data_IF_009069100851
#
_entry.id   IF_009069100851
#
_cell.length_a   1.000
_cell.length_b   1.000
_cell.length_c   1.000
_cell.angle_alpha   90.00
_cell.angle_beta   90.00
_cell.angle_gamma   90.00
#
_symmetry.space_group_name_H-M   'P 1'
#
loop_
_entity.id
_entity.type
_entity.pdbx_description
1 polymer ?
#
# COMPACT_ATOMS: atom_id res chain seq x y z
N UNK A 1 0.70 -2.41 16.82
CA UNK A 1 1.08 -1.31 15.50
C UNK A 1 1.61 -0.37 16.29
N UNK A 2 2.92 0.23 15.23
CA UNK A 2 3.27 1.39 15.76
C UNK A 2 3.10 2.35 14.05
N UNK A 3 2.65 3.81 14.83
CA UNK A 3 2.79 4.84 14.57
C UNK A 3 3.35 6.13 15.38
N UNK A 4 4.58 6.44 14.14
CA UNK A 4 4.94 8.58 14.55
C UNK A 4 4.36 9.16 13.80
N UNK A 5 4.33 10.08 14.81
CA UNK A 5 3.37 11.44 13.87
C UNK A 5 4.27 13.06 14.82
N UNK A 6 4.21 14.17 13.83
CA UNK A 6 4.31 15.23 14.83
C UNK A 6 3.23 15.84 15.55
N UNK A 7 3.12 16.82 16.41
CA UNK A 7 1.70 16.84 17.15
C UNK A 7 0.49 17.48 16.38
N UNK A 8 -0.99 17.03 16.96
CA UNK A 8 -1.78 17.82 16.22
C UNK A 8 -3.33 17.10 16.86
N UNK A 9 -4.33 17.54 16.93
CA UNK A 9 -5.35 16.89 17.26
C UNK A 9 -5.99 15.94 16.47
N UNK A 10 -5.74 15.72 15.04
CA UNK A 10 -6.28 14.48 14.36
C UNK A 10 -5.59 13.34 14.86
N UNK A 11 -4.50 13.24 15.97
CA UNK A 11 -3.53 11.91 15.97
C UNK A 11 -3.95 11.22 17.53
N UNK A 12 -4.64 11.65 18.16
CA UNK A 12 -4.67 11.07 19.16
C UNK A 12 -6.28 10.04 18.63
N UNK A 13 -7.27 11.01 18.22
CA UNK A 13 -8.20 10.04 17.06
C UNK A 13 -8.12 9.08 16.57
N UNK A 14 -6.85 9.14 15.67
CA UNK A 14 -6.17 8.57 15.00
C UNK A 14 -5.68 7.31 15.73
N UNK A 15 -5.08 7.11 16.98
CA UNK A 15 -4.65 6.19 17.93
C UNK A 15 -5.78 5.45 18.28
N UNK A 16 -6.55 6.23 19.35
CA UNK A 16 -7.99 5.25 19.76
C UNK A 16 -8.89 4.71 18.36
N UNK A 17 -8.72 5.00 16.90
CA UNK A 17 -9.36 4.46 16.13
C UNK A 17 -8.36 2.62 15.96
N UNK A 18 -7.45 3.36 15.86
CA UNK A 18 -6.53 1.67 15.92
C UNK A 18 -6.80 0.90 16.94
N UNK A 19 -7.19 1.70 18.20
CA UNK A 19 -6.97 0.52 19.07
C UNK A 19 -9.04 0.06 18.81
N UNK A 20 -9.21 0.14 17.97
CA UNK A 20 -11.00 -0.87 17.85
C UNK A 20 -10.46 -1.39 16.40
N UNK A 21 -9.52 -1.33 15.96
CA UNK A 21 -9.55 -2.68 14.77
C UNK A 21 -8.96 -3.96 15.24
N UNK A 22 -9.94 -4.92 15.08
CA UNK A 22 -9.67 -6.23 15.42
C UNK A 22 -8.62 -6.64 15.27
N UNK A 23 -8.14 -7.49 15.84
CA UNK A 23 -6.44 -7.96 15.78
C UNK A 23 -5.59 -7.22 16.49
N UNK A 24 -5.60 -6.01 16.91
CA UNK A 24 -4.60 -5.34 17.80
C UNK A 24 -4.53 -5.04 19.00
N UNK A 25 -3.25 -6.14 19.07
CA UNK A 25 -3.21 -6.04 20.75
C UNK A 25 -2.48 -4.66 21.53
N UNK A 26 -1.58 -4.27 20.51
CA UNK A 26 -1.06 -3.01 21.94
C UNK A 26 -0.73 -1.63 20.33
N UNK A 27 -1.38 -0.79 20.93
CA UNK A 27 -1.01 0.87 19.96
C UNK A 27 0.55 1.25 20.35
N UNK A 28 1.29 1.67 20.23
CA UNK A 28 2.41 2.66 20.25
C UNK A 28 2.18 3.89 19.24
N UNK A 29 2.32 4.49 20.63
CA UNK A 29 1.89 6.56 20.05
C UNK A 29 3.68 6.95 20.23
N UNK A 30 3.99 7.25 19.04
CA UNK A 30 5.34 8.14 19.19
C UNK A 30 4.55 9.63 18.64
N UNK A 31 4.23 10.57 19.20
CA UNK A 31 4.36 12.19 19.56
C UNK A 31 5.48 13.17 19.23
N UNK A 32 5.73 13.92 18.36
CA UNK A 32 6.60 14.55 18.84
C UNK A 32 7.12 15.33 17.66
N UNK A 33 7.42 17.19 17.81
CA UNK A 33 7.47 17.59 16.08
C UNK A 33 8.63 17.31 15.33
N UNK A 34 9.83 16.18 15.47
CA UNK A 34 10.46 15.50 15.16
C UNK A 34 10.12 14.61 13.72
N UNK A 35 8.87 13.95 14.07
CA UNK A 35 7.83 13.20 13.14
C UNK A 35 7.28 14.15 11.97
N UNK A 36 7.83 15.43 11.45
CA UNK A 36 7.25 15.96 10.59
C UNK A 36 7.38 15.74 9.03
N UNK A 37 6.77 15.72 8.03
CA UNK A 37 7.20 14.56 6.95
C UNK A 37 7.35 13.37 7.03
N UNK A 38 7.25 13.03 8.38
CA UNK A 38 7.37 11.07 8.44
C UNK A 38 8.38 10.78 7.84
N UNK A 39 10.10 11.43 8.15
CA UNK A 39 11.24 11.14 7.00
C UNK A 39 11.76 10.22 7.82
N UNK A 40 12.10 9.36 7.06
CA UNK A 40 13.07 7.77 7.38
C UNK A 40 13.98 7.80 8.08
N UNK A 41 14.70 9.17 8.64
CA UNK A 41 16.08 9.05 9.18
C UNK A 41 15.58 9.64 10.82
N UNK A 42 14.19 10.03 10.78
CA UNK A 42 13.86 10.09 11.95
C UNK A 42 12.99 9.37 12.87
N UNK A 43 12.44 8.47 11.84
CA UNK A 43 11.43 7.03 12.05
C UNK A 43 12.60 6.55 12.49
N UNK A 44 13.32 5.97 11.63
CA UNK A 44 13.88 4.60 11.73
C UNK A 44 14.66 4.26 13.40
N UNK A 45 15.48 5.00 14.15
CA UNK A 45 15.70 5.31 15.51
C UNK A 45 14.75 4.91 16.05
N UNK A 46 13.69 5.37 16.09
CA UNK A 46 12.65 5.48 16.71
C UNK A 46 11.53 3.89 16.45
N UNK A 47 11.73 3.26 15.30
CA UNK A 47 11.54 2.01 15.32
C UNK A 47 12.69 0.94 16.00
N UNK A 48 13.81 1.36 15.91
CA UNK A 48 15.29 0.63 16.40
C UNK A 48 14.83 0.57 18.04
N UNK A 49 14.84 1.58 18.59
CA UNK A 49 14.23 2.00 19.90
C UNK A 49 13.59 0.88 20.67
N UNK A 50 12.19 0.99 19.97
CA UNK A 50 10.52 0.27 20.08
C UNK A 50 11.56 -1.85 19.56
N UNK A 51 11.77 -1.76 18.13
CA UNK A 51 12.80 -3.39 18.31
C UNK A 51 13.59 -3.60 19.57
N UNK A 52 14.21 -3.05 20.09
CA UNK A 52 15.10 -3.42 21.09
C UNK A 52 14.15 -3.59 22.37
N UNK A 53 13.31 -2.45 22.63
CA UNK A 53 12.20 -2.91 24.12
C UNK A 53 11.60 -4.25 23.68
N UNK A 54 11.20 -4.42 22.80
CA UNK A 54 10.11 -5.51 22.61
C UNK A 54 10.26 -6.66 21.75
N UNK A 55 11.59 -6.60 21.13
CA UNK A 55 12.11 -7.79 20.40
C UNK A 55 11.27 -8.58 19.52
N UNK A 56 10.76 -7.99 18.54
CA UNK A 56 9.75 -8.25 17.50
C UNK A 56 10.38 -8.93 16.41
N UNK A 57 9.45 -9.99 16.06
CA UNK A 57 9.89 -11.46 15.07
C UNK A 57 9.65 -10.63 13.45
N UNK A 58 8.68 -9.97 13.63
CA UNK A 58 8.35 -9.47 12.48
C UNK A 58 7.47 -7.67 12.31
N UNK A 59 8.40 -7.34 11.37
CA UNK A 59 8.21 -5.74 11.22
C UNK A 59 7.52 -5.26 9.53
N UNK A 60 6.42 -4.60 9.39
CA UNK A 60 5.60 -4.70 7.99
C UNK A 60 4.84 -3.30 8.38
N UNK A 61 4.63 -3.18 6.72
CA UNK A 61 4.14 -1.72 6.51
C UNK A 61 3.34 -2.10 4.88
N UNK A 62 2.41 -1.32 4.78
CA UNK A 62 1.71 -1.29 3.56
C UNK A 62 3.08 -0.86 2.36
N UNK A 63 2.91 -1.64 0.91
CA UNK A 63 3.63 -1.27 0.18
C UNK A 63 3.59 0.12 -0.81
N UNK A 64 3.19 1.13 0.22
CA UNK A 64 2.80 2.33 -0.21
C UNK A 64 4.26 2.91 -0.43
N UNK A 65 4.10 4.53 -1.32
CA UNK A 65 5.12 5.15 -1.71
C UNK A 65 6.00 5.34 0.21
N UNK A 66 5.24 5.28 1.41
CA UNK A 66 5.85 5.42 2.56
C UNK A 66 6.63 4.18 2.91
N UNK A 67 6.00 3.18 2.90
CA UNK A 67 6.41 2.04 3.17
C UNK A 67 8.43 1.17 2.99
N UNK A 68 7.49 1.77 1.35
CA UNK A 68 8.82 1.12 0.61
C UNK A 68 9.95 2.03 0.79
N UNK A 69 9.71 3.51 1.28
CA UNK A 69 10.66 4.63 1.57
C UNK A 69 11.41 4.00 2.92
N UNK A 70 10.76 3.61 3.66
CA UNK A 70 10.97 3.85 5.05
C UNK A 70 11.58 2.30 5.66
N UNK A 71 10.87 1.13 5.11
CA UNK A 71 11.73 -0.06 5.51
C UNK A 71 12.40 -1.11 5.14
N UNK A 72 13.29 -0.62 3.68
CA UNK A 72 14.27 -1.65 3.71
C UNK A 72 15.39 -0.13 4.27
N UNK A 73 15.49 0.96 4.94
CA UNK A 73 16.54 1.91 5.74
C UNK A 73 16.30 0.97 7.20
N UNK A 74 15.18 0.69 7.86
CA UNK A 74 15.28 -0.08 8.56
C UNK A 74 15.97 -1.66 8.99
N UNK A 75 15.47 -2.39 7.42
CA UNK A 75 15.67 -3.68 7.27
C UNK A 75 17.55 -3.28 7.62
N UNK A 76 18.00 -2.28 6.66
CA UNK A 76 19.54 -2.26 6.77
C UNK A 76 19.75 -1.88 7.85
N UNK A 77 19.12 -1.37 8.87
CA UNK A 77 20.09 -0.76 10.03
C UNK A 77 20.12 -2.37 11.06
N UNK A 78 18.83 -3.31 10.59
CA UNK A 78 18.79 -4.23 11.52
C UNK A 78 19.13 -5.62 11.01
N UNK A 79 20.29 -5.42 9.98
CA UNK A 79 21.25 -6.46 9.44
C UNK A 79 20.46 -7.40 8.70
N UNK A 80 19.43 -7.00 8.16
CA UNK A 80 18.37 -8.24 7.50
C UNK A 80 17.60 -7.94 6.15
N UNK A 81 17.86 -8.66 5.22
CA UNK A 81 17.28 -8.21 3.77
C UNK A 81 15.65 -8.39 3.86
N UNK A 82 15.15 -7.46 3.84
CA UNK A 82 14.00 -7.16 3.62
C UNK A 82 13.03 -8.00 2.48
N UNK A 83 11.47 -7.84 2.78
CA UNK A 83 11.02 -8.41 1.69
C UNK A 83 9.97 -7.77 1.01
N UNK A 84 10.04 -7.19 -0.39
CA UNK A 84 8.98 -6.14 -1.11
C UNK A 84 8.01 -6.45 -1.31
N UNK A 85 6.57 -6.14 -1.19
CA UNK A 85 5.51 -6.13 -2.08
C UNK A 85 5.02 -7.54 -2.06
N UNK A 86 4.90 -8.43 -0.88
CA UNK A 86 4.39 -9.59 -0.55
C UNK A 86 2.60 -9.57 -1.30
N UNK A 87 2.20 -10.63 -1.45
CA UNK A 87 0.84 -10.70 -2.13
C UNK A 87 0.47 -11.94 -1.57
N UNK A 88 1.25 -12.87 -1.04
CA UNK A 88 0.41 -13.86 0.07
C UNK A 88 1.86 -14.21 1.14
N UNK A 89 0.97 -15.05 2.22
CA UNK A 89 1.63 -15.66 3.54
C UNK A 89 1.39 -17.31 3.79
N UNK A 90 2.35 -17.88 3.42
CA UNK A 90 2.55 -19.10 3.71
C UNK A 90 2.20 -20.34 4.71
N UNK A 91 3.41 -19.34 5.19
CA UNK A 91 3.74 -19.60 6.50
C UNK A 91 4.40 -18.05 7.48
N UNK A 92 5.05 -18.11 8.90
CA UNK A 92 5.34 -17.17 9.36
C UNK A 92 7.09 -16.57 8.64
N UNK A 93 7.57 -17.79 7.98
CA UNK A 93 9.03 -17.50 7.14
C UNK A 93 8.85 -17.59 5.53
N UNK A 94 8.02 -17.65 5.24
CA UNK A 94 7.89 -17.91 3.84
C UNK A 94 6.44 -17.26 3.75
N UNK A 95 7.12 -16.30 2.55
CA UNK A 95 5.73 -15.40 1.44
C UNK A 95 6.02 -15.30 0.68
N UNK A 96 4.97 -15.03 -0.57
CA UNK A 96 5.13 -15.03 -1.75
C UNK A 96 4.76 -13.63 -2.92
N UNK A 97 5.78 -13.44 -3.56
CA UNK A 97 5.75 -12.33 -4.47
C UNK A 97 5.48 -12.06 -5.90
N UNK A 98 5.28 -10.94 -6.17
CA UNK A 98 5.65 -11.22 -7.72
C UNK A 98 6.77 -10.51 -8.18
N UNK A 99 7.23 -10.84 -8.96
CA UNK A 99 8.72 -10.36 -9.99
C UNK A 99 8.12 -10.23 -11.57
N UNK A 100 9.26 -9.53 -12.11
CA UNK A 100 9.28 -8.80 -13.84
C UNK A 100 7.67 -8.70 -14.32
N UNK A 101 7.63 -7.42 -13.47
CA UNK A 101 6.19 -6.55 -13.87
C UNK A 101 4.84 -7.63 -13.63
N UNK A 102 4.89 -8.62 -12.46
CA UNK A 102 3.36 -9.41 -12.13
C UNK A 102 3.80 -10.74 -13.13
N UNK A 103 4.80 -11.11 -13.68
CA UNK A 103 4.66 -12.29 -14.58
C UNK A 103 5.34 -13.47 -14.21
N UNK A 104 6.02 -13.38 -12.97
CA UNK A 104 6.48 -14.69 -12.30
C UNK A 104 5.95 -15.01 -10.81
N UNK A 105 5.60 -15.53 -10.09
CA UNK A 105 5.66 -15.83 -8.84
C UNK A 105 6.42 -15.81 -8.15
N UNK A 106 7.35 -15.38 -7.12
CA UNK A 106 8.47 -16.21 -6.18
C UNK A 106 8.38 -16.34 -4.78
N UNK A 107 8.42 -17.16 -4.63
CA UNK A 107 7.88 -17.76 -3.24
C UNK A 107 9.36 -17.56 -2.41
N UNK A 108 9.22 -16.90 -1.21
CA UNK A 108 10.61 -16.66 -0.70
C UNK A 108 10.41 -17.32 0.63
N UNK A 109 11.33 -17.94 1.01
CA UNK A 109 11.91 -18.51 2.50
C UNK A 109 12.57 -17.73 2.93
N UNK A 110 12.34 -17.28 4.11
CA UNK A 110 13.13 -16.05 4.90
C UNK A 110 13.82 -16.44 6.33
N UNK A 111 15.21 -16.63 6.21
CA UNK A 111 15.76 -17.43 7.84
C UNK A 111 16.38 -16.40 8.45
N UNK A 112 16.17 -14.82 8.17
CA UNK A 112 16.52 -13.73 9.22
C UNK A 112 16.09 -13.43 10.59
N UNK A 113 16.68 -13.37 11.18
CA UNK A 113 16.04 -13.02 12.78
C UNK A 113 14.72 -12.26 13.14
N UNK A 114 14.70 -11.46 11.90
CA UNK A 114 13.25 -10.50 12.00
C UNK A 114 13.00 -10.45 10.56
N UNK A 115 11.55 -10.52 10.50
CA UNK A 115 11.14 -10.80 9.16
C UNK A 115 10.67 -9.26 8.66
N UNK A 116 11.72 -8.12 8.02
CA UNK A 116 10.87 -6.65 7.52
C UNK A 116 10.17 -7.44 6.29
N UNK A 117 9.05 -6.36 6.24
CA UNK A 117 8.25 -6.86 4.78
C UNK A 117 7.54 -5.91 4.52
N UNK A 118 7.25 -5.68 3.10
CA UNK A 118 5.85 -4.04 3.00
C UNK A 118 4.81 -5.23 2.07
N UNK A 119 4.10 -5.26 2.64
CA UNK A 119 2.31 -5.56 1.95
C UNK A 119 1.70 -5.11 1.14
N UNK A 120 1.33 -5.81 -0.03
CA UNK A 120 0.57 -5.27 -1.02
C UNK A 120 -0.70 -5.02 -0.41
N UNK A 121 -1.14 -3.85 -0.93
CA UNK A 121 -2.63 -3.32 -0.10
C UNK A 121 -4.00 -4.58 -0.72
N UNK A 122 -3.91 -4.50 -2.40
CA UNK A 122 -4.81 -5.61 -2.66
C UNK A 122 -4.77 -7.03 -2.78
N UNK A 123 -4.08 -7.47 -2.44
CA UNK A 123 -4.17 -9.22 -1.65
C UNK A 123 -4.08 -9.07 -0.56
N UNK A 124 -4.66 -8.27 -0.24
CA UNK A 124 -5.21 -9.04 1.65
C UNK A 124 -6.57 -8.00 1.69
N UNK A 125 -7.38 -8.70 2.46
CA UNK A 125 -9.14 -8.05 3.06
C UNK A 125 -8.54 -6.94 3.96
N UNK A 126 -9.22 -5.68 4.05
CA UNK A 126 -8.96 -4.86 5.30
C UNK A 126 -9.57 -5.41 6.67
N UNK A 127 -9.20 -5.42 7.60
CA UNK A 127 -9.58 -5.41 8.86
C UNK A 127 -10.60 -4.91 9.55
N UNK A 128 -11.76 -5.32 9.80
CA UNK A 128 -12.77 -4.82 10.76
C UNK A 128 -12.31 -3.83 11.47
N UNK A 129 -12.76 -2.52 11.29
CA UNK A 129 -12.34 -1.12 11.85
C UNK A 129 -12.97 -1.24 13.54
N UNK A 130 -14.10 -2.10 14.25
CA UNK A 130 -14.42 -2.55 15.12
C UNK A 130 -14.42 -3.95 15.86
N UNK A 131 -14.44 -3.89 16.66
CA UNK A 131 -14.50 -5.00 17.62
C UNK A 131 -13.00 -5.64 18.33
N UNK A 132 -11.83 -4.74 18.35
CA UNK A 132 -10.89 -4.57 18.77
C UNK A 132 -10.77 -3.86 20.16
N UNK A 133 -9.99 -4.26 20.96
CA UNK A 133 -9.72 -3.92 22.85
C UNK A 133 -8.23 -3.06 22.44
N UNK A 134 -7.06 -2.66 21.97
CA UNK A 134 -5.81 -2.57 22.25
C UNK A 134 -5.82 -1.60 23.03
N UNK A 135 -4.75 -1.68 23.65
CA UNK A 135 -4.21 -0.98 24.81
C UNK A 135 -3.33 0.13 24.13
N UNK A 136 -3.54 1.64 24.46
CA UNK A 136 -2.30 3.01 24.18
C UNK A 136 -1.65 2.77 25.10
N UNK A 137 -0.01 2.86 24.48
CA UNK A 137 0.83 3.24 25.18
C UNK A 137 2.23 4.31 24.80
N UNK A 138 2.64 5.48 25.23
CA UNK A 138 3.32 5.88 24.70
C UNK A 138 4.92 5.53 24.29
N UNK A 139 5.19 5.27 23.31
CA UNK A 139 6.87 4.59 22.30
C UNK A 139 7.62 5.56 23.22
N UNK A 140 8.94 4.66 23.08
CA UNK A 140 10.12 5.24 23.37
C UNK A 140 10.35 6.57 22.71
N UNK A 141 11.10 7.48 23.65
CA UNK A 141 11.34 8.70 22.81
C UNK A 141 12.89 8.69 22.21
N UNK A 142 13.30 9.01 20.91
CA UNK A 142 14.94 9.30 21.01
C UNK A 142 15.19 10.70 20.46
N UNK A 143 16.45 10.80 20.21
CA UNK A 143 16.92 12.04 19.61
C UNK A 143 16.49 12.32 18.15
N UNK A 144 16.21 13.58 17.83
CA UNK A 144 16.73 13.72 16.62
C UNK A 144 17.58 13.46 15.17
N UNK A 145 17.52 13.14 14.78
CA UNK A 145 18.86 13.39 13.87
C UNK A 145 19.24 14.60 12.60
N UNK A 146 18.15 15.38 12.29
CA UNK A 146 18.28 16.85 11.71
C UNK A 146 19.20 16.66 10.51
N UNK A 147 19.29 15.44 9.33
CA UNK A 147 20.23 15.66 8.59
C UNK A 147 19.30 15.80 7.16
N UNK A 148 17.90 15.70 7.39
CA UNK A 148 17.16 15.79 6.55
C UNK A 148 15.74 16.46 7.09
N UNK A 149 14.89 17.94 6.42
CA UNK A 149 13.58 18.46 6.68
C UNK A 149 12.81 18.30 5.63
N UNK A 150 11.68 18.42 6.59
CA UNK A 150 10.45 18.60 5.68
C UNK A 150 10.02 20.37 5.47
N UNK A 151 9.57 20.72 3.77
CA UNK A 151 9.92 21.94 3.82
C UNK A 151 7.90 22.29 2.90
N UNK A 152 7.71 21.04 2.19
CA UNK A 152 6.42 21.82 1.59
C UNK A 152 5.88 20.79 0.72
N UNK A 153 4.40 20.36 1.01
CA UNK A 153 3.98 19.50 -0.12
C UNK A 153 2.74 20.01 -0.92
N UNK A 154 2.57 19.47 -2.21
CA UNK A 154 2.20 19.88 -3.23
C UNK A 154 1.24 18.49 -3.81
N UNK A 155 -0.02 18.27 -3.35
CA UNK A 155 -1.02 17.49 -3.84
C UNK A 155 -1.94 18.12 -4.56
N UNK A 156 -2.30 16.71 -5.32
CA UNK A 156 -3.06 17.09 -6.44
C UNK A 156 -4.77 16.75 -5.99
N UNK A 157 -5.53 17.83 -5.78
CA UNK A 157 -6.80 17.72 -5.25
C UNK A 157 -7.57 17.16 -6.10
N UNK A 158 -8.52 16.10 -5.54
CA UNK A 158 -9.25 15.53 -6.69
C UNK A 158 -10.41 15.26 -6.27
N UNK A 159 -11.49 15.24 -6.67
CA UNK A 159 -12.92 14.96 -5.59
C UNK A 159 -13.26 13.55 -6.21
N UNK A 160 -12.57 12.86 -7.50
CA UNK A 160 -12.36 11.47 -7.29
C UNK A 160 -11.88 10.81 -6.40
N UNK A 161 -12.13 9.59 -5.84
CA UNK A 161 -11.80 8.51 -5.15
C UNK A 161 -10.52 8.05 -4.99
N UNK A 162 -10.09 7.89 -3.92
CA UNK A 162 -8.11 7.32 -4.54
C UNK A 162 -8.26 6.02 -5.49
N UNK A 163 -7.05 6.39 -5.85
CA UNK A 163 -7.14 5.27 -7.21
C UNK A 163 -6.95 3.72 -6.14
N UNK A 164 -6.10 3.74 -5.15
CA UNK A 164 -5.62 2.29 -4.58
C UNK A 164 -6.81 1.77 -3.68
N UNK A 165 -7.54 2.46 -3.06
CA UNK A 165 -8.72 1.77 -2.66
C UNK A 165 -10.19 2.33 -3.38
N UNK A 166 -10.63 2.95 -4.53
CA UNK A 166 -11.97 2.66 -4.64
C UNK A 166 -12.62 1.52 -4.65
N UNK A 167 -13.79 1.70 -4.71
CA UNK A 167 -14.82 0.40 -5.09
C UNK A 167 -15.01 0.38 -6.14
N UNK A 168 -15.32 1.66 -7.02
CA UNK A 168 -15.13 1.86 -8.40
C UNK A 168 -14.21 2.85 -8.84
N UNK A 169 -13.19 2.38 -8.75
CA UNK A 169 -12.14 2.86 -9.88
C UNK A 169 -12.63 2.11 -10.86
N UNK A 170 -11.71 2.21 -12.52
CA UNK A 170 -10.95 1.83 -12.84
C UNK A 170 -9.94 0.47 -12.28
N UNK A 171 -10.15 0.16 -11.03
CA UNK A 171 -9.67 -0.84 -9.65
C UNK A 171 -10.29 -1.74 -9.33
N UNK A 172 -9.77 -3.14 -9.21
CA UNK A 172 -10.41 -4.04 -7.75
C UNK A 172 -11.22 -4.68 -8.51
N UNK A 173 -12.56 -4.47 -8.88
CA UNK A 173 -13.76 -5.20 -9.99
C UNK A 173 -13.91 -5.18 -10.96
N UNK A 174 -13.74 -3.78 -11.22
CA UNK A 174 -13.61 -3.68 -13.18
C UNK A 174 -12.61 -2.48 -13.44
N UNK A 175 -12.03 -3.05 -14.20
CA UNK A 175 -10.89 -2.09 -15.20
C UNK A 175 -11.45 -1.66 -16.44
N UNK A 176 -11.34 -0.17 -16.81
CA UNK A 176 -11.90 0.21 -18.15
C UNK A 176 -10.81 0.67 -19.11
N UNK A 177 -10.49 -0.08 -19.49
CA UNK A 177 -9.09 0.43 -20.38
C UNK A 177 -9.26 1.18 -21.90
N UNK A 178 -9.37 1.98 -21.85
CA UNK A 178 -9.91 3.44 -23.31
C UNK A 178 -8.69 3.90 -23.60
N UNK A 179 -8.19 3.33 -24.73
CA UNK A 179 -7.53 3.19 -25.92
C UNK A 179 -5.90 2.94 -25.49
N UNK A 180 -5.42 2.37 -24.60
CA UNK A 180 -4.72 1.47 -24.05
C UNK A 180 -4.43 0.55 -24.49
N UNK A 181 -2.90 0.55 -25.79
CA UNK A 181 -2.29 -1.15 -25.65
C UNK A 181 -2.42 -2.05 -25.50
N UNK A 182 -1.66 -2.06 -24.22
CA UNK A 182 -1.87 -3.11 -23.03
C UNK A 182 -0.10 -3.59 -22.86
N UNK A 183 0.90 -2.71 -23.41
CA UNK A 183 2.46 -2.74 -22.88
C UNK A 183 2.25 -3.59 -21.56
N UNK A 184 3.36 -4.38 -21.21
CA UNK A 184 3.82 -4.81 -19.93
C UNK A 184 3.50 -3.95 -18.74
N UNK A 185 4.23 -2.99 -18.55
CA UNK A 185 4.39 -1.93 -17.47
C UNK A 185 3.05 -1.65 -16.99
N UNK A 186 2.00 -1.42 -17.98
CA UNK A 186 1.07 -1.36 -17.92
C UNK A 186 -0.27 -2.11 -17.01
N UNK A 187 -0.06 -3.59 -17.59
CA UNK A 187 -0.83 -4.73 -17.36
C UNK A 187 -0.23 -4.84 -15.75
N UNK A 188 0.89 -5.22 -15.64
CA UNK A 188 1.66 -5.09 -13.95
C UNK A 188 0.70 -4.45 -13.25
N UNK A 189 0.12 -3.48 -13.39
CA UNK A 189 -0.68 -2.41 -12.40
C UNK A 189 -2.44 -2.83 -12.15
N UNK A 190 -2.70 -3.71 -13.48
CA UNK A 190 -4.14 -3.47 -13.37
C UNK A 190 -4.72 -5.44 -13.65
N UNK A 191 -3.83 -6.20 -13.77
CA UNK A 191 -4.39 -7.58 -14.77
C UNK A 191 -4.99 -8.68 -13.16
N UNK A 192 -4.48 -7.70 -12.00
CA UNK A 192 -5.09 -8.58 -11.29
C UNK A 192 -6.87 -7.73 -10.96
N UNK A 193 -7.31 -6.49 -11.50
CA UNK A 193 -8.80 -6.36 -11.20
C UNK A 193 -9.56 -7.76 -11.61
N UNK A 194 -10.58 -7.92 -11.13
CA UNK A 194 -11.90 -9.05 -11.29
C UNK A 194 -12.62 -9.06 -12.97
N UNK A 195 -12.73 -7.86 -13.20
CA UNK A 195 -13.10 -8.07 -14.58
C UNK A 195 -12.06 -6.63 -15.15
N UNK A 196 -11.69 -6.50 -16.63
CA UNK A 196 -10.83 -5.77 -17.54
C UNK A 196 -12.18 -5.79 -19.09
N UNK A 197 -12.25 -4.80 -19.29
CA UNK A 197 -12.80 -4.20 -20.08
C UNK A 197 -12.01 -3.29 -21.07
N UNK A 198 -11.98 -3.57 -22.64
CA UNK A 198 -11.27 -3.19 -23.31
C UNK A 198 -11.81 -2.37 -24.53
N UNK A 199 -11.87 -0.62 -24.91
CA UNK A 199 -12.20 0.25 -25.55
C UNK A 199 -11.06 0.68 -26.59
N UNK A 200 -10.71 -0.44 -28.13
CA UNK A 200 -9.49 0.54 -28.74
C UNK A 200 -9.65 0.42 -30.26
N UNK A 201 -9.14 1.23 -30.53
CA UNK A 201 -9.40 1.21 -32.55
C UNK A 201 -8.59 0.00 -33.25
N UNK A 202 -7.71 -0.32 -32.54
CA UNK A 202 -6.68 -1.32 -33.58
C UNK A 202 -6.88 -2.88 -32.27
N UNK A 203 -7.59 -3.97 -33.74
CA UNK A 203 -8.28 -5.20 -33.18
C UNK A 203 -6.99 -6.11 -32.52
N UNK A 204 -5.58 -5.56 -32.87
CA UNK A 204 -4.74 -6.16 -32.68
C UNK A 204 -4.09 -5.84 -31.10
N UNK A 205 -4.36 -4.55 -30.89
CA UNK A 205 -3.83 -4.63 -29.42
C UNK A 205 -3.73 -5.25 -28.10
N UNK A 206 -2.34 -5.33 -27.83
CA UNK A 206 -2.11 -6.04 -26.69
C UNK A 206 -3.49 -6.39 -25.21
N UNK A 207 -3.89 -5.22 -25.05
CA UNK A 207 -4.57 -5.33 -24.17
C UNK A 207 -6.14 -6.19 -24.33
N UNK A 208 -6.42 -6.54 -25.59
CA UNK A 208 -7.32 -7.84 -25.93
C UNK A 208 -7.03 -8.89 -24.98
N UNK A 209 -5.98 -9.59 -24.87
CA UNK A 209 -5.37 -11.01 -24.34
C UNK A 209 -5.77 -10.83 -23.25
N UNK A 210 -5.78 -9.88 -22.18
CA UNK A 210 -5.99 -9.82 -20.80
C UNK A 210 -7.70 -9.16 -20.66
N UNK A 211 -8.10 -8.81 -21.65
CA UNK A 211 -9.99 -8.12 -21.68
C UNK A 211 -11.04 -9.36 -21.20
N UNK A 212 -11.82 -9.72 -20.50
CA UNK A 212 -12.54 -10.17 -20.12
C UNK A 212 -13.71 -9.63 -21.07
N UNK A 213 -14.12 -8.57 -21.61
CA UNK A 213 -15.19 -7.73 -23.14
C UNK A 213 -13.71 -6.93 -23.75
N UNK A 214 -14.13 -6.91 -24.72
CA UNK A 214 -13.70 -6.44 -25.83
C UNK A 214 -14.18 -5.33 -26.89
N UNK A 215 -14.22 -4.05 -27.14
CA UNK A 215 -15.13 -3.67 -27.85
C UNK A 215 -14.00 -2.65 -28.91
N UNK A 216 -14.05 -3.29 -30.33
CA UNK A 216 -13.12 -2.68 -30.80
C UNK A 216 -13.43 -1.30 -31.78
N UNK A 217 -13.57 -0.38 -31.29
CA UNK A 217 -13.89 1.02 -31.88
C UNK A 217 -13.06 2.14 -31.37
N UNK A 218 -13.59 3.42 -31.98
CA UNK A 218 -12.92 5.00 -31.62
C UNK A 218 -13.78 4.80 -30.44
N UNK A 219 -13.15 5.04 -29.59
CA UNK A 219 -13.40 5.53 -28.13
C UNK A 219 -13.90 6.98 -27.80
N UNK A 220 -14.50 7.59 -28.60
CA UNK A 220 -14.94 9.50 -28.96
C UNK A 220 -16.10 8.96 -29.38
N UNK A 221 -16.63 7.65 -29.66
CA UNK A 221 -17.71 7.94 -30.20
C UNK A 221 -18.66 6.62 -28.77
N UNK A 222 -17.65 5.86 -28.79
CA UNK A 222 -18.05 4.78 -27.45
C UNK A 222 -17.96 5.21 -25.92
N UNK A 223 -17.60 6.02 -26.02
CA UNK A 223 -17.41 6.29 -24.32
C UNK A 223 -18.47 7.72 -24.06
N UNK A 224 -19.14 9.02 -24.90
CA UNK A 224 -20.12 9.21 -24.83
C UNK A 224 -21.12 8.43 -24.80
N UNK A 225 -21.29 7.11 -25.70
CA UNK A 225 -22.76 6.83 -25.47
C UNK A 225 -22.95 5.34 -24.43
N UNK A 226 -22.13 5.02 -24.08
CA UNK A 226 -21.75 4.23 -22.41
C UNK A 226 -21.88 5.02 -21.68
N UNK A 227 -21.26 6.44 -21.67
CA UNK A 227 -22.27 7.43 -20.52
C UNK A 227 -23.97 7.69 -20.34
N UNK A 228 -24.01 7.66 -21.49
CA UNK A 228 -25.96 8.18 -21.86
C UNK A 228 -26.72 7.33 -21.54
N UNK A 229 -26.29 5.57 -21.54
CA UNK A 229 -26.87 4.58 -21.26
C UNK A 229 -26.68 4.46 -19.75
N UNK A 230 -25.58 4.54 -18.92
CA UNK A 230 -25.84 4.44 -17.68
C UNK A 230 -26.43 5.62 -17.02
N UNK A 231 -26.62 7.07 -17.86
CA UNK A 231 -27.44 7.64 -16.79
C UNK A 231 -28.96 7.06 -17.30
N UNK A 232 -29.32 6.52 -18.31
CA UNK A 232 -30.67 6.15 -18.03
C UNK A 232 -31.15 5.12 -16.84
N UNK A 233 -29.85 4.76 -16.57
CA UNK A 233 -30.46 3.55 -15.39
C UNK A 233 -30.54 4.24 -14.19
#
# INVERSE_FOLDING_TARGET
MFRAAAPGQLRRAVAQDLCKVAGIAKVLVAQHDVYKGLLPEELTPLILATQKQFNYTHICAGASAFGKNLLPRVAAKLEVAPISDIIAIKSPDTFVRTIYAGNALCTVKCDEKVKVFSVRGTSFEAAETSGGSASSEKASSTSPVEISEWLDQKLTKSDRPELTGAKVVVSGELYIAVGISGAIQHLAGMKDSKTIVAINKDPEAPIFQVADYGIVADLFKVVPEMTEILKKK
#
